data_IF_034121019931
#
_entry.id   IF_034121019931
#
_cell.length_a   1.000
_cell.length_b   1.000
_cell.length_c   1.000
_cell.angle_alpha   90.00
_cell.angle_beta   90.00
_cell.angle_gamma   90.00
#
_symmetry.space_group_name_H-M   'P 1'
#
loop_
_entity.id
_entity.type
_entity.pdbx_description
1 polymer ?
#
# COMPACT_ATOMS: atom_id res chain seq x y z
N UNK A 1 -15.13 3.36 -33.53
CA UNK A 1 -15.23 3.69 -32.43
C UNK A 1 -15.52 2.59 -31.54
N UNK A 2 -14.62 3.03 -30.14
CA UNK A 2 -14.46 1.80 -28.99
C UNK A 2 -15.96 2.67 -28.06
N UNK A 3 -16.68 2.07 -28.02
CA UNK A 3 -18.08 1.92 -26.93
C UNK A 3 -17.13 2.02 -25.67
N UNK A 4 -17.71 3.39 -25.35
CA UNK A 4 -17.43 3.93 -23.62
C UNK A 4 -18.11 3.36 -22.88
N UNK A 5 -17.47 2.10 -21.90
CA UNK A 5 -17.94 0.91 -21.03
C UNK A 5 -18.32 1.82 -19.79
N UNK A 6 -19.54 1.90 -19.07
CA UNK A 6 -19.72 2.83 -18.26
C UNK A 6 -18.60 1.99 -17.07
N UNK A 7 -19.03 2.51 -15.37
CA UNK A 7 -19.09 1.61 -14.52
C UNK A 7 -19.35 -0.15 -14.46
N UNK A 8 -18.71 -0.93 -14.03
CA UNK A 8 -19.15 -2.49 -13.83
C UNK A 8 -20.36 -2.22 -13.14
N UNK A 9 -21.64 -3.55 -14.02
CA UNK A 9 -22.63 -2.97 -13.09
C UNK A 9 -22.80 -3.95 -12.27
N UNK A 10 -23.37 -3.57 -10.95
CA UNK A 10 -23.91 -4.20 -9.63
C UNK A 10 -25.35 -4.15 -9.59
N UNK A 11 -25.61 -5.01 -8.17
CA UNK A 11 -26.80 -5.51 -7.87
C UNK A 11 -27.23 -5.50 -6.39
N UNK A 12 -27.65 -5.40 -5.90
CA UNK A 12 -28.14 -5.76 -4.64
C UNK A 12 -29.55 -6.75 -4.46
N UNK A 13 -28.42 -7.74 -3.67
CA UNK A 13 -29.57 -9.09 -3.59
C UNK A 13 -29.91 -9.21 -2.34
N UNK A 14 -30.99 -9.41 -1.43
CA UNK A 14 -30.80 -10.47 -0.07
C UNK A 14 -30.36 -11.52 -0.19
N UNK A 15 -29.72 -11.99 0.81
CA UNK A 15 -29.13 -13.31 1.48
C UNK A 15 -31.15 -13.95 1.73
N UNK A 16 -30.89 -15.34 2.00
CA UNK A 16 -31.86 -16.47 2.76
C UNK A 16 -32.45 -15.71 3.66
N UNK A 17 -31.98 -15.18 4.89
CA UNK A 17 -32.50 -14.09 5.80
C UNK A 17 -33.13 -12.78 5.43
N UNK A 18 -32.88 -12.37 4.55
CA UNK A 18 -33.21 -11.39 3.78
C UNK A 18 -31.81 -10.01 4.11
N UNK A 19 -30.80 -10.21 4.70
CA UNK A 19 -30.11 -9.04 4.59
C UNK A 19 -29.35 -8.50 3.44
N UNK A 20 -28.38 -7.46 3.27
CA UNK A 20 -28.41 -6.79 1.92
C UNK A 20 -27.17 -7.74 1.52
N UNK A 21 -26.56 -8.17 -0.12
CA UNK A 21 -25.62 -8.57 -0.30
C UNK A 21 -25.42 -7.50 -1.81
N UNK A 22 -24.26 -7.04 -2.03
CA UNK A 22 -23.61 -6.84 -3.02
C UNK A 22 -22.55 -7.57 -3.84
N UNK A 23 -23.49 -7.71 -5.47
CA UNK A 23 -22.65 -8.81 -6.19
C UNK A 23 -22.45 -7.96 -7.52
N UNK A 24 -21.48 -8.30 -7.99
CA UNK A 24 -21.02 -7.35 -9.67
C UNK A 24 -21.86 -8.59 -10.41
N UNK A 25 -22.80 -7.40 -11.40
CA UNK A 25 -23.77 -8.69 -12.45
C UNK A 25 -22.16 -9.19 -13.64
N UNK A 26 -21.59 -8.48 -14.12
CA UNK A 26 -21.23 -9.38 -14.65
C UNK A 26 -19.54 -10.20 -14.13
N UNK A 27 -19.80 -11.74 -13.91
CA UNK A 27 -19.01 -13.05 -13.52
C UNK A 27 -19.39 -13.02 -11.88
N UNK A 28 -20.88 -12.39 -11.68
CA UNK A 28 -21.67 -12.88 -10.23
C UNK A 28 -20.72 -13.30 -8.93
N UNK A 29 -19.58 -12.11 -9.20
CA UNK A 29 -18.55 -11.58 -8.45
C UNK A 29 -19.13 -11.11 -6.73
N UNK A 30 -19.29 -11.70 -5.08
CA UNK A 30 -19.51 -11.19 -4.24
C UNK A 30 -18.64 -10.34 -4.21
N UNK A 31 -19.55 -9.40 -3.67
CA UNK A 31 -18.54 -7.53 -3.90
C UNK A 31 -19.01 -7.55 -2.05
N UNK A 32 -19.98 -7.55 -1.48
CA UNK A 32 -20.19 -7.52 0.34
C UNK A 32 -21.08 -7.91 0.27
N UNK A 33 -20.88 -9.04 1.24
CA UNK A 33 -21.51 -10.49 2.20
C UNK A 33 -22.22 -10.30 3.88
N UNK A 34 -23.05 -10.32 3.69
CA UNK A 34 -23.73 -10.35 5.33
C UNK A 34 -22.86 -10.96 6.08
N UNK A 35 -22.41 -11.67 6.07
CA UNK A 35 -21.04 -12.37 7.16
C UNK A 35 -19.61 -11.32 7.30
N UNK A 36 -19.36 -10.04 6.72
CA UNK A 36 -18.77 -9.06 6.86
C UNK A 36 -19.30 -8.07 7.87
N UNK A 37 -20.42 -8.18 8.33
CA UNK A 37 -20.88 -7.07 9.36
C UNK A 37 -20.35 -7.44 10.41
N UNK A 38 -20.21 -8.33 11.09
CA UNK A 38 -19.84 -8.84 12.64
C UNK A 38 -17.98 -8.29 12.67
N UNK A 39 -17.46 -8.03 11.04
CA UNK A 39 -16.39 -7.45 10.82
C UNK A 39 -15.77 -5.89 11.08
N UNK A 40 -16.78 -5.61 10.30
CA UNK A 40 -17.50 -4.17 10.31
C UNK A 40 -17.35 -3.65 11.60
N UNK A 41 -18.69 -4.18 12.49
CA UNK A 41 -18.84 -3.78 14.12
C UNK A 41 -17.42 -3.87 14.47
N UNK A 42 -16.74 -4.89 14.88
CA UNK A 42 -15.47 -4.75 15.43
C UNK A 42 -14.42 -3.85 14.85
N UNK A 43 -14.33 -3.53 13.62
CA UNK A 43 -13.78 -1.81 13.14
C UNK A 43 -13.80 -1.03 13.72
N UNK A 44 -15.27 -0.58 13.48
CA UNK A 44 -15.82 0.70 13.94
C UNK A 44 -16.09 0.83 15.43
N UNK A 45 -16.16 -0.38 16.32
CA UNK A 45 -15.88 -0.47 17.35
C UNK A 45 -14.10 -0.23 17.88
N UNK A 46 -13.54 -0.52 17.72
CA UNK A 46 -11.91 -0.24 17.71
C UNK A 46 -11.96 1.45 17.30
N UNK A 47 -12.90 1.76 16.36
CA UNK A 47 -12.32 3.32 16.17
C UNK A 47 -13.06 4.19 16.76
N UNK A 48 -13.78 3.51 17.68
CA UNK A 48 -15.04 4.44 18.79
C UNK A 48 -15.57 5.82 18.04
N UNK A 49 -15.96 6.36 16.56
CA UNK A 49 -16.04 7.21 15.73
C UNK A 49 -17.26 8.27 16.89
N UNK A 50 -15.97 9.23 16.50
CA UNK A 50 -16.54 10.82 17.40
C UNK A 50 -16.28 11.90 15.97
N UNK A 51 -16.57 12.99 16.59
CA UNK A 51 -16.71 14.65 15.93
C UNK A 51 -17.05 14.52 14.45
N UNK A 52 -16.55 14.89 13.50
CA UNK A 52 -16.43 14.78 12.26
C UNK A 52 -16.05 13.33 11.64
N UNK A 53 -16.61 12.65 11.09
CA UNK A 53 -16.23 11.04 10.74
C UNK A 53 -16.16 11.27 9.04
N UNK A 54 -15.41 10.72 8.56
CA UNK A 54 -15.14 10.08 6.57
C UNK A 54 -15.18 8.38 6.73
N UNK A 55 -15.99 8.45 5.90
CA UNK A 55 -16.33 6.60 5.20
C UNK A 55 -15.64 6.77 4.33
N UNK A 56 -15.24 6.12 3.41
CA UNK A 56 -14.70 5.91 2.43
C UNK A 56 -15.07 4.11 2.12
N UNK A 57 -16.38 4.28 1.19
CA UNK A 57 -17.14 3.09 0.53
C UNK A 57 -18.06 2.98 1.66
N UNK A 58 -19.20 3.11 0.95
CA UNK A 58 -20.48 2.76 1.58
C UNK A 58 -20.84 1.26 1.54
N UNK A 59 -20.87 0.31 0.26
CA UNK A 59 -20.93 -0.63 0.40
C UNK A 59 -22.74 -0.96 0.30
N UNK A 60 -22.94 -2.00 1.27
CA UNK A 60 -24.47 -2.66 1.70
C UNK A 60 -24.61 -1.27 3.13
N UNK A 61 -23.95 -0.20 3.75
CA UNK A 61 -24.35 0.74 4.37
C UNK A 61 -24.03 -0.20 6.00
N UNK A 62 -22.97 -1.42 5.91
CA UNK A 62 -23.13 -1.87 7.60
C UNK A 62 -22.19 -1.08 8.44
N UNK A 63 -20.98 -0.65 7.68
CA UNK A 63 -19.75 0.12 8.45
C UNK A 63 -20.69 1.68 8.52
N UNK A 64 -21.67 2.42 7.91
CA UNK A 64 -22.04 3.18 8.19
C UNK A 64 -23.51 3.77 9.14
N UNK A 65 -24.19 2.35 9.49
CA UNK A 65 -25.14 1.74 10.01
C UNK A 65 -24.44 1.66 11.61
N UNK A 66 -23.36 1.43 11.86
CA UNK A 66 -22.98 1.30 12.98
C UNK A 66 -21.99 2.77 13.57
N UNK A 67 -21.56 3.33 12.38
CA UNK A 67 -20.96 4.36 12.59
C UNK A 67 -22.29 5.75 13.39
N UNK A 68 -23.21 5.56 12.79
CA UNK A 68 -24.28 6.67 13.37
C UNK A 68 -25.14 6.05 14.60
N UNK A 69 -25.11 4.75 15.28
CA UNK A 69 -25.03 4.52 16.60
C UNK A 69 -24.28 5.08 17.32
N UNK A 70 -22.46 5.81 17.11
CA UNK A 70 -21.71 6.60 18.34
C UNK A 70 -22.62 8.01 18.10
N UNK A 71 -23.63 8.29 17.13
CA UNK A 71 -23.68 9.72 16.76
C UNK A 71 -22.77 10.87 16.72
N UNK A 72 -21.91 10.59 15.52
CA UNK A 72 -21.24 11.57 15.15
C UNK A 72 -21.20 13.00 14.87
N UNK A 73 -20.50 13.97 14.86
CA UNK A 73 -21.01 15.55 14.97
C UNK A 73 -21.18 15.60 13.07
N UNK A 74 -20.64 15.37 12.14
CA UNK A 74 -20.84 14.96 10.82
C UNK A 74 -20.34 13.58 10.29
N UNK A 75 -20.96 13.03 9.55
CA UNK A 75 -20.34 11.53 8.54
C UNK A 75 -20.45 11.84 7.45
N UNK A 76 -19.50 12.13 6.58
CA UNK A 76 -18.88 12.38 4.92
C UNK A 76 -18.78 10.88 4.71
N UNK A 77 -19.14 10.70 3.86
CA UNK A 77 -19.01 9.20 2.74
C UNK A 77 -18.85 9.56 1.44
N UNK A 78 -17.60 9.29 1.02
CA UNK A 78 -17.02 9.24 0.11
C UNK A 78 -17.48 7.74 -0.90
N UNK A 79 -18.25 7.75 -1.51
CA UNK A 79 -18.66 6.23 -2.66
C UNK A 79 -18.75 6.54 -4.48
N UNK A 80 -17.88 6.09 -5.15
CA UNK A 80 -17.42 6.38 -6.09
C UNK A 80 -18.47 5.58 -7.11
N UNK A 81 -19.31 3.91 -6.84
CA UNK A 81 -20.21 3.50 -7.56
C UNK A 81 -21.20 4.47 -7.44
N UNK A 82 -22.36 4.75 -9.06
CA UNK A 82 -23.31 5.72 -8.72
C UNK A 82 -24.50 4.65 -8.38
N UNK A 83 -25.08 3.58 -8.34
CA UNK A 83 -26.08 2.95 -8.09
C UNK A 83 -25.67 2.18 -6.56
N UNK A 84 -24.84 2.36 -6.16
CA UNK A 84 -23.97 2.25 -4.63
C UNK A 84 -24.47 3.69 -4.20
N UNK A 85 -24.11 4.68 -4.44
CA UNK A 85 -24.13 6.33 -3.68
C UNK A 85 -25.52 6.77 -4.35
N UNK A 86 -26.16 6.46 -4.68
CA UNK A 86 -27.69 6.67 -5.24
C UNK A 86 -28.48 6.03 -3.56
N UNK A 87 -28.15 4.89 -3.29
CA UNK A 87 -28.08 3.75 -2.58
C UNK A 87 -27.88 4.55 -1.01
N UNK A 88 -26.84 5.39 -0.70
CA UNK A 88 -26.52 6.12 0.14
C UNK A 88 -27.03 7.20 0.48
N UNK A 89 -27.41 8.14 -0.40
CA UNK A 89 -28.47 9.32 -0.63
C UNK A 89 -29.43 8.68 -0.04
N UNK A 90 -30.07 7.97 -0.71
CA UNK A 90 -31.96 6.99 0.09
C UNK A 90 -31.27 7.07 1.33
N UNK A 91 -30.07 6.02 2.03
CA UNK A 91 -29.98 6.18 3.39
C UNK A 91 -29.79 7.24 4.26
N UNK A 92 -29.31 7.73 3.64
CA UNK A 92 -28.69 8.97 4.19
C UNK A 92 -29.85 10.64 4.53
N UNK A 93 -31.28 9.89 4.04
CA UNK A 93 -32.57 10.85 4.39
C UNK A 93 -32.69 10.43 5.84
N UNK A 94 -32.79 9.65 6.49
CA UNK A 94 -32.55 9.28 7.42
C UNK A 94 -32.15 9.70 8.87
N UNK A 95 -30.79 10.62 8.04
CA UNK A 95 -29.74 11.61 9.15
C UNK A 95 -29.92 12.91 8.82
N UNK A 96 -29.82 13.80 9.64
CA UNK A 96 -29.18 15.24 9.26
C UNK A 96 -27.92 15.32 9.48
N UNK A 97 -26.88 15.02 9.67
CA UNK A 97 -25.70 14.85 9.96
C UNK A 97 -24.72 14.28 8.62
N UNK A 98 -25.45 13.90 8.01
CA UNK A 98 -24.67 12.99 6.64
C UNK A 98 -24.59 13.37 5.50
N UNK A 99 -23.44 13.49 5.16
CA UNK A 99 -22.98 13.95 3.26
C UNK A 99 -22.76 12.98 2.78
N UNK A 100 -23.27 12.57 1.58
CA UNK A 100 -22.94 11.72 0.21
C UNK A 100 -21.82 12.31 -0.79
N UNK A 101 -20.60 12.14 -1.10
CA UNK A 101 -19.83 12.58 -2.17
C UNK A 101 -19.88 11.12 -3.00
N UNK A 102 -20.38 11.49 -4.13
CA UNK A 102 -20.26 10.49 -5.64
C UNK A 102 -19.09 10.89 -6.56
N UNK A 103 -17.63 10.61 -5.70
CA UNK A 103 -16.57 10.36 -6.32
C UNK A 103 -14.99 9.25 -6.00
N UNK A 104 -14.22 9.32 -6.80
CA UNK A 104 -13.32 8.73 -5.54
C UNK A 104 -12.38 9.34 -4.86
N UNK A 105 -11.90 8.58 -3.51
CA UNK A 105 -11.72 9.36 -2.48
C UNK A 105 -10.23 9.75 -3.50
N UNK A 106 -9.44 10.02 -4.07
CA UNK A 106 -8.59 10.36 -4.55
C UNK A 106 -9.14 12.12 -5.16
N UNK A 107 -9.95 11.98 -5.65
CA UNK A 107 -10.65 13.60 -6.35
C UNK A 107 -11.62 14.02 -4.94
N UNK A 108 -11.71 13.59 -4.00
CA UNK A 108 -12.71 13.88 -3.15
C UNK A 108 -12.14 14.86 -2.15
N UNK A 109 -10.55 14.12 -1.93
CA UNK A 109 -10.21 14.26 -0.68
C UNK A 109 -9.38 15.83 -0.53
N UNK A 110 -8.70 16.27 -1.92
CA UNK A 110 -8.84 17.85 -2.14
C UNK A 110 -9.95 18.92 -1.83
N UNK A 111 -11.01 18.23 -1.65
CA UNK A 111 -12.19 19.64 -1.24
C UNK A 111 -12.74 19.30 0.27
N UNK A 112 -11.93 18.35 0.94
CA UNK A 112 -12.45 18.26 2.09
C UNK A 112 -11.73 18.74 3.80
N UNK A 113 -12.35 18.88 4.40
CA UNK A 113 -11.68 19.19 5.84
C UNK A 113 -10.69 18.19 6.51
N UNK A 114 -10.83 18.22 7.92
CA UNK A 114 -9.79 17.39 8.81
C UNK A 114 -10.82 16.81 9.34
N UNK A 115 -10.80 15.56 9.75
CA UNK A 115 -11.73 14.11 10.19
C UNK A 115 -10.92 14.35 11.76
N UNK A 116 -11.80 13.97 12.73
CA UNK A 116 -11.50 13.19 14.02
C UNK A 116 -12.08 11.81 13.80
N UNK A 117 -12.15 10.97 13.50
CA UNK A 117 -12.29 9.41 12.68
C UNK A 117 -12.54 9.74 11.09
N UNK A 118 -11.86 8.17 10.51
CA UNK A 118 -11.71 8.34 9.67
C UNK A 118 -11.79 6.46 9.39
N UNK A 119 -12.73 5.79 8.74
CA UNK A 119 -13.31 4.51 7.95
C UNK A 119 -12.52 4.40 6.44
N UNK A 120 -11.66 3.44 6.54
CA UNK A 120 -11.31 3.12 5.07
C UNK A 120 -11.90 1.75 4.90
N UNK A 121 -12.90 1.40 3.62
CA UNK A 121 -13.55 0.51 3.06
C UNK A 121 -13.61 0.46 1.71
N UNK A 122 -12.72 0.67 1.19
CA UNK A 122 -12.12 0.84 -0.65
C UNK A 122 -12.17 -0.88 -1.31
N UNK A 123 -13.19 -0.90 -1.83
CA UNK A 123 -12.61 -2.11 -3.13
C UNK A 123 -12.39 -1.38 -4.64
N UNK A 124 -11.63 -1.69 -5.36
CA UNK A 124 -11.12 -0.92 -6.41
C UNK A 124 -12.49 -1.78 -7.32
N UNK A 125 -13.21 -1.46 -8.04
CA UNK A 125 -14.81 -1.04 -8.82
C UNK A 125 -14.10 -0.30 -10.04
N UNK A 126 -12.66 0.21 -10.59
CA UNK A 126 -12.76 1.20 -11.04
C UNK A 126 -11.82 -0.47 -12.85
N UNK A 127 -13.11 0.02 -13.73
CA UNK A 127 -12.86 -0.29 -14.98
C UNK A 127 -11.26 -0.15 -15.18
N UNK A 128 -10.10 -1.21 -15.72
CA UNK A 128 -9.46 -0.58 -16.78
C UNK A 128 -9.41 0.45 -17.61
N UNK A 129 -10.46 1.02 -18.06
CA UNK A 129 -10.65 2.61 -18.24
C UNK A 129 -11.02 3.39 -17.40
N UNK A 130 -11.79 3.34 -16.39
CA UNK A 130 -11.80 3.85 -15.40
C UNK A 130 -10.64 4.56 -14.87
N UNK A 131 -9.78 3.50 -14.44
CA UNK A 131 -8.24 3.61 -14.11
C UNK A 131 -7.47 4.39 -14.89
N UNK A 132 -7.98 4.33 -16.35
CA UNK A 132 -7.29 5.74 -17.16
C UNK A 132 -7.81 6.88 -17.24
N UNK A 133 -9.02 6.98 -16.53
CA UNK A 133 -9.38 8.69 -16.25
C UNK A 133 -8.83 9.32 -15.13
N UNK A 134 -8.16 8.84 -14.92
CA UNK A 134 -7.36 9.78 -13.25
C UNK A 134 -6.11 10.94 -14.37
N UNK A 135 -6.45 11.30 -15.36
CA UNK A 135 -5.81 11.95 -16.49
C UNK A 135 -5.01 13.31 -15.35
N UNK A 136 -5.61 13.81 -14.53
CA UNK A 136 -5.36 14.90 -13.66
C UNK A 136 -4.16 14.31 -13.04
N UNK A 137 -3.88 13.65 -12.04
CA UNK A 137 -3.00 12.54 -11.82
C UNK A 137 -1.98 11.79 -12.81
N UNK A 138 -3.06 11.35 -13.51
CA UNK A 138 -1.79 10.80 -14.67
C UNK A 138 -0.91 11.78 -15.72
N UNK A 139 -1.10 13.03 -15.88
CA UNK A 139 -0.53 13.70 -16.37
C UNK A 139 0.57 14.63 -15.27
N UNK A 140 0.70 14.92 -13.97
CA UNK A 140 1.47 14.89 -12.79
C UNK A 140 2.53 13.37 -12.34
N UNK A 141 1.74 12.33 -12.53
CA UNK A 141 2.70 11.28 -12.42
C UNK A 141 3.38 10.99 -13.55
N UNK A 142 3.03 11.12 -14.92
CA UNK A 142 3.55 11.12 -16.29
C UNK A 142 4.65 12.01 -16.51
N UNK A 143 4.43 13.38 -16.09
CA UNK A 143 5.17 14.56 -16.25
C UNK A 143 6.24 13.96 -14.94
N UNK A 144 5.96 13.76 -14.05
CA UNK A 144 7.19 13.13 -12.68
C UNK A 144 8.26 11.89 -13.27
N UNK A 145 7.48 11.17 -13.78
CA UNK A 145 7.97 9.70 -14.20
C UNK A 145 8.49 10.05 -15.76
N UNK A 146 8.09 11.11 -16.89
CA UNK A 146 9.14 11.61 -17.61
C UNK A 146 10.30 12.52 -17.41
N UNK A 147 10.21 13.11 -15.96
CA UNK A 147 11.31 13.99 -15.31
C UNK A 147 12.02 13.41 -14.92
N UNK A 148 11.98 12.35 -14.39
CA UNK A 148 12.44 10.85 -13.57
C UNK A 148 13.12 10.01 -14.82
N UNK A 149 12.41 9.80 -15.60
CA UNK A 149 12.90 9.28 -17.06
C UNK A 149 14.45 10.08 -17.97
N UNK A 150 13.86 11.20 -17.81
CA UNK A 150 14.99 12.22 -18.23
C UNK A 150 16.22 12.65 -17.97
N UNK A 151 15.85 12.22 -16.46
CA UNK A 151 16.98 12.61 -15.18
C UNK A 151 17.74 11.48 -14.96
N UNK A 152 17.01 10.42 -15.39
CA UNK A 152 17.84 9.15 -15.26
C UNK A 152 18.30 8.80 -16.90
N UNK A 153 17.57 9.21 -17.99
CA UNK A 153 18.55 8.88 -18.67
C UNK A 153 19.77 10.17 -19.37
N UNK A 154 19.77 10.92 -18.37
CA UNK A 154 20.91 12.32 -18.36
C UNK A 154 21.73 11.47 -18.03
N UNK A 155 21.61 10.81 -16.84
CA UNK A 155 22.52 10.01 -15.58
C UNK A 155 23.25 8.81 -16.59
N UNK A 156 22.41 8.10 -17.29
CA UNK A 156 22.42 7.25 -18.31
C UNK A 156 23.25 7.54 -19.14
N UNK A 157 23.53 8.63 -19.56
CA UNK A 157 24.03 9.32 -20.87
C UNK A 157 25.58 9.84 -20.36
N UNK A 158 25.67 10.37 -19.27
CA UNK A 158 26.28 11.37 -18.65
C UNK A 158 27.60 10.33 -17.98
N UNK A 159 26.62 9.39 -17.60
CA UNK A 159 27.39 8.20 -16.56
C UNK A 159 27.63 6.94 -17.32
N UNK A 160 27.36 6.70 -19.01
CA UNK A 160 27.45 5.57 -19.28
C UNK A 160 28.78 4.60 -20.15
N UNK A 161 29.54 5.60 -19.76
CA UNK A 161 31.11 4.95 -19.49
C UNK A 161 31.20 4.12 -18.17
N UNK A 162 31.14 4.73 -17.22
CA UNK A 162 30.85 3.65 -15.98
C UNK A 162 30.12 2.15 -16.03
N UNK A 163 29.26 2.19 -17.21
CA UNK A 163 28.70 1.20 -17.21
C UNK A 163 29.26 0.38 -18.02
N UNK A 164 30.40 0.26 -18.69
CA UNK A 164 31.39 -0.48 -19.99
C UNK A 164 32.91 -0.45 -19.00
N UNK A 165 33.12 0.60 -18.28
CA UNK A 165 34.32 0.71 -17.80
C UNK A 165 34.99 -1.07 -17.49
N UNK A 166 35.70 -1.48 -17.92
CA UNK A 166 36.77 -2.12 -17.63
C UNK A 166 38.02 -1.47 -16.42
N UNK A 167 37.65 -2.19 -14.97
CA UNK A 167 38.44 -1.67 -14.01
C UNK A 167 39.94 -2.96 -14.60
N UNK A 168 41.30 -2.34 -14.37
CA UNK A 168 42.64 -2.77 -14.02
C UNK A 168 42.73 -3.45 -12.46
N UNK A 169 43.35 -4.44 -12.38
CA UNK A 169 44.39 -4.53 -11.06
C UNK A 169 44.43 -3.30 -10.41
N UNK A 170 45.49 -2.55 -11.59
CA UNK A 170 45.80 -1.28 -10.55
C UNK A 170 44.65 -0.36 -10.15
N UNK A 171 43.60 -0.28 -10.98
CA UNK A 171 42.51 0.59 -10.25
C UNK A 171 41.68 -0.20 -9.22
N UNK A 172 41.74 -0.94 -9.04
CA UNK A 172 41.39 -2.21 -7.64
C UNK A 172 42.14 -1.59 -6.67
N UNK A 173 43.54 -1.66 -6.89
CA UNK A 173 44.78 -1.37 -5.73
C UNK A 173 44.20 -0.12 -5.16
N UNK A 174 44.14 0.97 -6.32
CA UNK A 174 44.19 2.43 -6.42
C UNK A 174 42.55 2.40 -5.18
N UNK A 175 41.62 1.67 -5.28
CA UNK A 175 40.83 1.85 -4.32
C UNK A 175 41.14 1.63 -3.47
N UNK A 176 41.47 0.46 -2.32
CA UNK A 176 42.03 0.08 -1.49
C UNK A 176 42.99 0.69 -0.80
N UNK A 177 43.65 1.64 -1.50
CA UNK A 177 44.78 2.28 -0.89
C UNK A 177 44.20 4.35 -0.43
N UNK A 178 43.28 4.26 -1.00
CA UNK A 178 42.48 5.54 -1.07
C UNK A 178 41.29 5.02 0.10
N UNK A 179 40.51 4.25 0.59
CA UNK A 179 39.70 3.59 1.05
C UNK A 179 39.50 3.94 2.52
N UNK A 180 39.02 5.11 2.75
CA UNK A 180 38.77 5.38 3.75
C UNK A 180 38.55 4.66 4.70
N UNK A 181 39.13 4.07 5.86
CA UNK A 181 38.85 2.44 6.92
C UNK A 181 37.81 3.01 8.09
N UNK A 182 36.74 3.77 7.55
CA UNK A 182 35.79 3.88 8.54
C UNK A 182 34.49 2.86 9.15
N UNK A 183 34.38 2.56 10.37
CA UNK A 183 33.94 1.57 11.10
C UNK A 183 32.70 1.90 10.70
N UNK A 184 32.20 2.75 9.64
CA UNK A 184 30.56 3.13 9.21
C UNK A 184 30.04 2.30 7.90
N UNK A 185 31.18 1.54 7.33
CA UNK A 185 30.76 0.83 6.03
C UNK A 185 30.37 -0.44 6.46
N UNK A 186 28.84 -0.96 6.12
CA UNK A 186 28.50 -2.73 6.35
C UNK A 186 29.20 -3.86 5.29
N UNK A 187 29.34 -4.75 5.62
CA UNK A 187 30.43 -5.71 5.30
C UNK A 187 29.26 -6.25 3.93
N UNK A 188 28.07 -5.98 4.12
CA UNK A 188 27.33 -6.37 2.65
C UNK A 188 27.58 -5.36 1.89
N UNK A 189 27.58 -4.31 2.19
CA UNK A 189 28.08 -3.16 0.61
C UNK A 189 29.12 -3.19 -0.14
N UNK A 190 30.03 -3.92 0.73
CA UNK A 190 31.51 -4.12 0.07
C UNK A 190 30.62 -5.65 -0.95
N UNK A 191 30.00 -6.65 -0.29
CA UNK A 191 29.89 -7.61 -0.80
C UNK A 191 29.36 -7.29 -2.22
N UNK A 192 27.97 -6.75 -2.06
CA UNK A 192 27.06 -6.58 -3.39
C UNK A 192 28.15 -5.56 -4.36
N UNK A 193 28.22 -4.57 -3.69
CA UNK A 193 29.47 -3.76 -4.97
C UNK A 193 29.97 -4.71 -5.71
N UNK A 194 31.15 -5.58 -5.25
CA UNK A 194 31.79 -5.76 -6.20
C UNK A 194 31.34 -6.78 -6.74
N UNK A 195 30.43 -7.87 -6.41
CA UNK A 195 29.36 -8.58 -7.02
C UNK A 195 28.43 -7.61 -8.09
N UNK A 196 28.42 -7.10 -8.07
CA UNK A 196 27.50 -5.88 -8.81
C UNK A 196 28.17 -6.06 -10.02
N UNK A 197 29.74 -5.18 -10.04
CA UNK A 197 30.63 -5.29 -10.89
C UNK A 197 31.31 -6.39 -11.63
N UNK A 198 31.37 -7.46 -10.92
CA UNK A 198 31.53 -8.67 -11.51
C UNK A 198 30.33 -9.10 -12.31
N UNK A 199 28.72 -9.13 -12.29
CA UNK A 199 27.84 -9.76 -12.59
C UNK A 199 27.78 -8.62 -14.35
N UNK A 200 28.03 -7.13 -14.13
CA UNK A 200 28.26 -6.47 -15.23
C UNK A 200 29.09 -6.73 -15.79
N UNK A 201 30.08 -7.46 -15.59
CA UNK A 201 31.62 -7.50 -16.23
C UNK A 201 32.45 -6.77 -16.50
N UNK A 202 32.17 -5.35 -15.21
CA UNK A 202 33.10 -4.26 -15.26
C UNK A 202 34.33 -4.98 -14.36
N UNK A 203 34.51 -5.80 -13.19
CA UNK A 203 35.68 -6.95 -13.21
C UNK A 203 35.40 -7.91 -13.38
N UNK A 204 36.59 -8.83 -13.69
CA UNK A 204 36.15 -10.31 -14.07
C UNK A 204 36.16 -11.28 -12.89
N UNK A 205 35.78 -12.76 -12.42
CA UNK A 205 35.42 -13.45 -11.82
C UNK A 205 36.89 -13.77 -11.24
N UNK A 206 38.35 -13.74 -11.55
CA UNK A 206 39.81 -14.03 -10.56
C UNK A 206 40.03 -12.66 -9.91
N UNK A 207 39.54 -11.14 -10.32
CA UNK A 207 39.04 -10.12 -9.66
C UNK A 207 38.68 -9.93 -8.35
N UNK A 208 37.21 -10.17 -8.65
CA UNK A 208 36.04 -10.23 -7.41
C UNK A 208 36.64 -11.50 -6.42
N UNK A 209 37.26 -12.18 -6.83
CA UNK A 209 38.34 -13.57 -5.92
C UNK A 209 39.20 -13.01 -5.43
N UNK A 210 40.12 -11.89 -5.75
CA UNK A 210 41.19 -11.33 -5.16
C UNK A 210 40.60 -10.00 -4.32
N UNK A 211 39.91 -9.79 -4.78
CA UNK A 211 39.12 -8.19 -3.81
C UNK A 211 38.64 -8.87 -2.53
N UNK A 212 37.37 -10.36 -2.70
CA UNK A 212 37.17 -10.85 -1.50
C UNK A 212 38.62 -10.96 -0.12
N UNK A 213 39.00 -11.71 -1.29
CA UNK A 213 40.33 -11.88 -0.10
C UNK A 213 41.27 -10.42 0.65
N UNK A 214 41.16 -9.70 -0.37
CA UNK A 214 41.89 -8.12 0.54
C UNK A 214 40.81 -8.01 1.50
N UNK A 215 39.49 -7.54 0.93
CA UNK A 215 39.18 -7.41 2.29
C UNK A 215 38.69 -7.95 3.53
N UNK A 216 38.95 -9.46 3.44
CA UNK A 216 39.59 -10.42 4.82
C UNK A 216 40.41 -9.71 5.30
N UNK A 217 41.86 -9.58 4.24
CA UNK A 217 42.82 -9.26 5.24
C UNK A 217 43.16 -8.09 5.87
N UNK A 218 42.11 -7.00 5.06
CA UNK A 218 41.42 -6.03 6.31
C UNK A 218 40.82 -5.61 7.38
N UNK A 219 40.29 -6.82 6.99
CA UNK A 219 39.41 -7.30 8.66
C UNK A 219 37.85 -6.47 8.42
N UNK A 220 37.39 -5.87 6.75
CA UNK A 220 36.24 -5.44 6.47
C UNK A 220 34.98 -6.56 6.33
N UNK A 221 35.42 -7.86 5.95
CA UNK A 221 34.50 -8.87 5.88
C UNK A 221 35.38 -9.78 6.29
N UNK A 222 34.03 -11.19 7.12
CA UNK A 222 34.85 -12.55 7.60
C UNK A 222 34.28 -13.34 6.48
N UNK A 223 34.75 -14.55 6.52
CA UNK A 223 34.70 -15.98 5.99
C UNK A 223 33.11 -16.23 5.72
N UNK A 224 32.34 -15.53 7.29
CA UNK A 224 30.91 -16.51 7.29
C UNK A 224 30.04 -15.24 6.57
N UNK A 225 30.22 -13.99 6.13
CA UNK A 225 29.32 -13.06 5.90
C UNK A 225 29.65 -13.20 3.91
N UNK A 226 30.84 -13.62 4.26
CA UNK A 226 30.75 -14.33 2.26
C UNK A 226 29.72 -15.82 1.89
N UNK A 227 30.05 -16.47 2.96
CA UNK A 227 29.39 -18.01 2.73
C UNK A 227 27.15 -17.20 2.84
N UNK A 228 27.12 -16.76 3.93
CA UNK A 228 25.81 -15.79 4.13
C UNK A 228 25.39 -15.42 2.63
N UNK A 229 26.17 -14.08 2.02
CA UNK A 229 25.76 -13.31 1.25
C UNK A 229 26.04 -14.35 0.00
N UNK A 230 26.65 -14.85 -0.56
CA UNK A 230 26.52 -16.28 -1.85
C UNK A 230 25.27 -17.35 -1.92
N UNK A 231 25.24 -17.61 -0.53
CA UNK A 231 24.25 -18.55 -0.38
C UNK A 231 22.68 -17.99 -0.42
N UNK A 232 22.51 -16.38 0.06
CA UNK A 232 21.47 -15.97 -0.37
C UNK A 232 21.29 -15.50 -2.02
N UNK A 233 22.24 -15.41 -2.69
CA UNK A 233 21.93 -15.14 -4.29
C UNK A 233 21.44 -15.67 -5.17
N UNK A 234 21.23 -16.73 -4.63
CA UNK A 234 20.50 -18.14 -5.27
C UNK A 234 19.11 -18.41 -5.05
N UNK A 235 18.79 -17.24 -3.76
CA UNK A 235 17.94 -17.41 -3.59
C UNK A 235 16.69 -16.14 -3.98
N UNK A 236 17.30 -15.49 -4.52
CA UNK A 236 16.89 -13.83 -5.33
C UNK A 236 16.63 -14.11 -6.58
N UNK A 237 15.36 -14.44 -6.60
CA UNK A 237 14.48 -14.27 -7.95
C UNK A 237 14.16 -12.97 -8.61
N UNK A 238 15.28 -11.89 -9.03
CA UNK A 238 15.13 -10.70 -9.83
C UNK A 238 13.57 -10.68 -10.77
N UNK A 239 13.38 -12.00 -11.13
CA UNK A 239 11.65 -11.46 -11.76
C UNK A 239 10.51 -11.23 -10.74
N UNK A 240 10.79 -11.62 -9.12
CA UNK A 240 9.66 -11.06 -8.17
C UNK A 240 10.16 -9.58 -7.85
N UNK A 241 10.77 -9.01 -8.69
CA UNK A 241 10.08 -7.39 -8.51
C UNK A 241 8.67 -6.97 -9.36
N UNK A 242 7.69 -7.85 -8.61
CA UNK A 242 6.36 -7.02 -9.37
C UNK A 242 6.57 -5.86 -8.71
N UNK A 243 6.48 -5.03 -9.76
CA UNK A 243 5.76 -3.71 -9.72
C UNK A 243 4.90 -3.96 -7.92
N UNK A 244 5.58 -2.39 -6.95
CA UNK A 244 4.43 -2.74 -5.88
C UNK A 244 2.90 -2.84 -6.11
N UNK A 245 2.56 -3.82 -6.07
CA UNK A 245 1.34 -4.09 -5.76
C UNK A 245 0.35 -2.63 -5.18
N UNK A 246 -0.08 -1.74 -5.88
CA UNK A 246 -0.51 -0.54 -5.54
C UNK A 246 -1.30 -0.82 -3.61
N UNK A 247 -0.91 -0.34 -2.87
CA UNK A 247 -1.53 -0.78 -1.54
C UNK A 247 -2.26 0.98 -1.65
N UNK A 248 -3.32 0.88 -1.99
CA UNK A 248 -4.40 1.97 -2.00
C UNK A 248 -4.94 2.60 -0.57
N UNK A 249 -4.90 1.68 0.79
CA UNK A 249 -5.20 1.64 1.92
C UNK A 249 -3.64 2.85 2.13
N UNK A 250 -2.67 2.28 2.33
CA UNK A 250 -1.06 3.13 2.78
C UNK A 250 -0.88 4.45 2.22
N UNK A 251 -1.51 4.71 0.69
CA UNK A 251 -1.46 5.76 -0.04
C UNK A 251 -2.58 7.06 0.46
N UNK A 252 -3.91 6.18 0.57
CA UNK A 252 -4.57 7.23 1.14
C UNK A 252 -4.66 7.22 2.56
N UNK A 253 -3.95 6.59 3.53
CA UNK A 253 -3.40 7.06 4.82
C UNK A 253 -2.48 8.37 4.93
N UNK A 254 -0.91 8.00 3.80
CA UNK A 254 -0.23 9.00 4.02
C UNK A 254 -0.99 10.94 3.77
N UNK A 255 -1.72 10.48 2.64
CA UNK A 255 -2.72 12.17 2.65
C UNK A 255 -3.65 12.35 3.64
N UNK A 256 -3.98 11.46 4.21
CA UNK A 256 -5.06 11.61 5.81
C UNK A 256 -3.89 12.19 6.82
N UNK A 257 -3.01 11.47 7.24
CA UNK A 257 -2.10 11.96 8.46
C UNK A 257 -1.48 13.34 8.28
N UNK A 258 -1.44 13.25 6.74
CA UNK A 258 -1.14 15.32 6.42
C UNK A 258 -1.51 16.12 6.07
N UNK A 259 -3.05 15.81 5.80
CA UNK A 259 -3.75 16.76 5.31
C UNK A 259 -5.30 16.65 6.06
N UNK A 260 -6.00 15.44 6.45
CA UNK A 260 -7.14 14.74 7.17
C UNK A 260 -7.08 14.90 8.45
N UNK A 261 -5.91 14.67 9.24
CA UNK A 261 -6.33 13.84 10.48
C UNK A 261 -5.29 15.37 11.24
N UNK A 262 -6.07 15.47 12.30
CA UNK A 262 -5.33 15.99 13.48
C UNK A 262 -4.99 15.41 14.19
N UNK A 263 -3.79 15.97 15.34
CA UNK A 263 -3.57 15.27 16.71
C UNK A 263 -5.05 14.93 17.31
N UNK A 264 -4.80 13.26 17.93
CA UNK A 264 -6.12 12.51 18.24
C UNK A 264 -6.62 11.91 17.09
N UNK A 265 -7.04 12.52 16.15
CA UNK A 265 -7.25 11.84 14.94
C UNK A 265 -7.16 10.06 14.80
N UNK A 266 -8.64 9.09 14.71
CA UNK A 266 -7.94 7.81 14.71
C UNK A 266 -8.66 7.35 13.48
N UNK A 267 -8.19 6.18 12.84
CA UNK A 267 -8.08 5.64 11.71
C UNK A 267 -8.39 3.91 11.59
N UNK A 268 -8.87 3.53 11.04
CA UNK A 268 -9.75 2.44 10.93
C UNK A 268 -9.98 1.96 9.41
N UNK A 269 -9.72 0.87 9.02
CA UNK A 269 -10.15 0.33 7.76
C UNK A 269 -10.13 -1.32 7.68
N UNK A 270 -10.93 -1.93 6.66
CA UNK A 270 -11.48 -3.40 6.53
C UNK A 270 -9.81 -3.65 5.78
N UNK A 271 -9.43 -5.02 5.81
CA UNK A 271 -8.59 -5.72 5.77
C UNK A 271 -9.47 -6.72 4.44
N UNK A 272 -8.37 -7.05 3.29
CA UNK A 272 -8.64 -8.08 2.26
C UNK A 272 -8.35 -9.52 3.01
N UNK A 273 -7.04 -10.06 4.00
CA UNK A 273 -6.74 -10.92 4.80
C UNK A 273 -5.84 -10.50 6.15
N UNK A 274 -5.88 -11.54 6.94
CA UNK A 274 -5.43 -11.15 8.27
C UNK A 274 -4.06 -11.19 8.11
N UNK A 275 -3.52 -10.47 7.19
CA UNK A 275 -1.58 -10.39 7.26
C UNK A 275 -1.95 -9.09 8.41
N UNK A 276 -0.43 -9.49 9.05
CA UNK A 276 0.15 -8.58 9.90
C UNK A 276 0.79 -7.47 8.88
N UNK A 277 0.29 -5.86 9.24
CA UNK A 277 1.04 -5.11 8.90
C UNK A 277 2.50 -4.43 9.13
N UNK A 278 2.73 -5.43 10.64
CA UNK A 278 4.34 -5.93 10.57
C UNK A 278 5.41 -6.20 9.73
N UNK A 279 4.45 -7.34 9.11
CA UNK A 279 5.32 -8.08 8.03
C UNK A 279 5.42 -7.23 6.54
N UNK A 280 4.75 -6.10 6.70
CA UNK A 280 4.84 -5.00 5.37
C UNK A 280 5.80 -4.25 5.72
N UNK A 281 7.08 -4.17 4.87
CA UNK A 281 7.94 -3.59 5.22
C UNK A 281 8.38 -2.16 4.55
N UNK A 282 7.23 -1.62 4.11
CA UNK A 282 6.92 0.34 3.29
C UNK A 282 6.20 0.79 4.79
N UNK A 283 4.63 -0.25 5.14
CA UNK A 283 3.69 0.31 6.15
C UNK A 283 4.74 -0.25 7.62
N UNK A 284 5.86 -1.10 8.16
CA UNK A 284 6.28 -0.80 8.74
C UNK A 284 7.72 0.19 9.30
N UNK A 285 8.41 0.88 7.99
CA UNK A 285 8.63 1.51 8.38
C UNK A 285 7.84 3.25 8.35
N UNK A 286 7.44 3.09 7.38
CA UNK A 286 6.79 4.34 7.20
C UNK A 286 5.86 4.99 8.45
N UNK A 287 4.75 4.12 8.76
CA UNK A 287 3.64 3.91 9.97
C UNK A 287 3.87 3.88 10.78
N UNK A 288 4.52 2.11 11.37
CA UNK A 288 4.35 1.46 12.68
C UNK A 288 5.85 2.27 13.24
N UNK A 289 6.99 2.59 12.41
CA UNK A 289 8.24 3.74 13.22
C UNK A 289 7.48 4.66 13.48
N UNK A 290 6.66 5.40 12.81
CA UNK A 290 6.64 6.97 13.11
C UNK A 290 6.31 7.04 14.39
N UNK A 291 6.91 7.99 14.96
CA UNK A 291 7.16 9.05 16.23
C UNK A 291 5.56 9.41 16.27
N UNK A 292 4.86 9.98 15.68
CA UNK A 292 3.68 10.69 15.45
C UNK A 292 2.75 9.76 15.67
N UNK A 293 2.49 8.58 14.97
CA UNK A 293 1.73 7.74 15.06
C UNK A 293 1.54 5.99 15.82
N UNK A 294 0.38 6.16 16.90
CA UNK A 294 0.08 5.03 17.18
C UNK A 294 -0.51 3.92 16.75
N UNK A 295 -0.08 2.86 16.54
CA UNK A 295 -0.36 1.72 15.77
C UNK A 295 -0.68 0.52 16.56
N UNK A 296 -1.83 -0.06 16.25
CA UNK A 296 -2.49 -1.28 17.09
C UNK A 296 -3.17 -2.11 15.94
N UNK A 297 -2.71 -3.10 16.11
CA UNK A 297 -3.67 -4.38 15.55
C UNK A 297 -4.28 -5.70 16.41
N UNK A 298 -5.19 -5.97 16.40
CA UNK A 298 -5.94 -7.36 16.84
C UNK A 298 -6.82 -8.43 15.63
N UNK A 299 -6.14 -9.30 15.82
CA UNK A 299 -7.07 -10.52 15.05
C UNK A 299 -8.45 -10.95 15.74
N UNK A 300 -8.95 -11.11 15.47
CA UNK A 300 -10.70 -11.64 15.57
C UNK A 300 -11.17 -12.99 15.19
N UNK A 301 -11.83 -13.70 15.98
CA UNK A 301 -12.25 -14.65 14.63
C UNK A 301 -13.57 -14.32 13.94
N UNK A 302 -13.99 -15.03 13.36
CA UNK A 302 -15.13 -14.56 11.80
C UNK A 302 -15.52 -15.63 11.28
N UNK A 303 -16.80 -15.67 11.25
CA UNK A 303 -17.71 -17.08 10.59
C UNK A 303 -17.59 -16.77 9.13
N UNK A 304 -17.07 -17.06 8.65
CA UNK A 304 -17.05 -16.93 6.69
C UNK A 304 -17.54 -17.92 6.14
N UNK A 305 -18.70 -17.95 5.49
CA UNK A 305 -19.40 -19.49 5.26
C UNK A 305 -18.19 -19.85 3.93
N UNK A 306 -18.78 -21.21 4.31
CA UNK A 306 -17.86 -22.17 3.06
C UNK A 306 -18.03 -22.03 2.14
N UNK A 307 -19.28 -21.50 1.26
CA UNK A 307 -18.96 -21.08 -0.44
C UNK A 307 -18.61 -19.56 -0.61
N UNK A 308 -17.69 -19.04 0.29
CA UNK A 308 -17.07 -17.54 0.41
C UNK A 308 -15.50 -18.27 -0.07
N UNK A 309 -15.14 -17.75 -1.45
CA UNK A 309 -13.84 -18.62 -1.89
C UNK A 309 -13.63 -17.16 -2.02
N UNK A 310 -13.61 -16.09 -1.82
CA UNK A 310 -12.97 -14.85 -1.81
C UNK A 310 -12.08 -14.23 -0.15
N UNK A 311 -12.75 -14.85 0.53
CA UNK A 311 -12.00 -14.66 1.84
C UNK A 311 -11.62 -16.07 2.63
N UNK A 312 -10.47 -17.24 2.30
CA UNK A 312 -10.45 -18.05 2.74
C UNK A 312 -9.98 -18.09 3.97
N UNK A 313 -10.49 -17.32 5.31
CA UNK A 313 -9.82 -17.24 6.31
C UNK A 313 -11.28 -17.73 7.63
N UNK A 314 -11.41 -18.02 8.71
CA UNK A 314 -11.85 -17.67 9.95
C UNK A 314 -11.55 -16.96 11.01
N UNK A 315 -11.02 -15.90 10.43
CA UNK A 315 -10.57 -14.28 11.36
C UNK A 315 -10.05 -13.38 10.64
N UNK A 316 -10.03 -12.39 11.21
CA UNK A 316 -9.59 -10.44 10.48
C UNK A 316 -8.71 -10.03 11.50
N UNK A 317 -8.07 -9.25 10.99
CA UNK A 317 -7.33 -8.01 11.62
C UNK A 317 -8.07 -6.95 11.63
N UNK A 318 -8.43 -6.38 12.74
CA UNK A 318 -8.63 -5.15 13.65
C UNK A 318 -7.35 -4.16 13.57
N UNK A 319 -7.55 -3.02 13.04
CA UNK A 319 -6.59 -2.12 12.85
C UNK A 319 -6.70 -0.99 13.20
N UNK A 320 -5.92 0.07 14.45
CA UNK A 320 -6.13 1.02 14.94
C UNK A 320 -4.90 1.77 14.84
N UNK A 321 -4.95 3.23 13.71
CA UNK A 321 -3.99 3.93 13.91
C UNK A 321 -4.70 5.50 14.39
N UNK A 322 -3.84 5.97 15.50
CA UNK A 322 -3.89 7.40 15.78
C UNK A 322 -2.59 7.66 15.71
N UNK A 323 -3.47 9.53 15.36
CA UNK A 323 -2.27 10.24 14.82
C UNK A 323 -2.00 11.05 16.60
N UNK A 324 -0.84 11.22 16.90
CA UNK A 324 0.02 11.85 18.06
C UNK A 324 0.22 12.81 17.78
#
# INVERSE_FOLDING_TARGET
>A
MARKRGPCKVVFLPDAEGRPQLIQEEGCHPIMMPWQEPYMEACIEALQPEGDVLEVGFGCGYAANIIQKYRPRSHTIIEYHPTVADRARQWAQGYDNVTVIEDTWQRALHKLGVFDAIFFDDTPWESAWDANQYDALESIAQSLLRKGKKLLSSLERRLFFLKHKKYRDEDLEYFFQHLEKTSATQPQHFLKFFYDLQEKGNITKKQLEWVLLRLQQEALITKKEIQEFFGKLHKVDFRAFKEPELDRFFEFLQICLKEHMREGSRCSYSVDAPTSKFEEERFFQEIILNPHVDFQERRIPLQVPKECHHYPYDEALVVLITKR
#
